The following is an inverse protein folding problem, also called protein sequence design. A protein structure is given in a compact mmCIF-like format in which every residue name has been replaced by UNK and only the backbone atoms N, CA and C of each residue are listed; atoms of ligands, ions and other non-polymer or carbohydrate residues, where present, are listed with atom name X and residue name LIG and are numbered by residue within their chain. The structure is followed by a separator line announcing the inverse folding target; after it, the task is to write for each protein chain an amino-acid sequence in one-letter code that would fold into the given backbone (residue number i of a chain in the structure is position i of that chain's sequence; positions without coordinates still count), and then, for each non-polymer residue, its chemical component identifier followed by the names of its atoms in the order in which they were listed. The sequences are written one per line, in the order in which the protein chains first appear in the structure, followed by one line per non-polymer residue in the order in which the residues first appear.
data_IF_500547913616
#
_entry.id   IF_500547913616
#
_cell.length_a   1.000
_cell.length_b   1.000
_cell.length_c   1.000
_cell.angle_alpha   90.00
_cell.angle_beta   90.00
_cell.angle_gamma   90.00
#
_symmetry.space_group_name_H-M   'P 1'
#
loop_
_entity.id
_entity.type
_entity.pdbx_description
1 polymer ?
#
# COMPACT_ATOMS: atom_id res chain seq x y z
N UNK A 1 2.38 -41.18 -23.10
CA UNK A 1 2.73 -42.38 -21.99
C UNK A 1 1.05 -42.15 -20.95
N UNK A 2 0.33 -42.88 -21.26
CA UNK A 2 -1.07 -43.60 -20.90
C UNK A 2 -1.18 -43.42 -19.36
N UNK A 3 -1.39 -42.82 -18.18
CA UNK A 3 -1.66 -43.26 -17.23
C UNK A 3 -2.68 -43.84 -16.59
N UNK A 4 -3.20 -45.07 -16.23
CA UNK A 4 -4.92 -45.76 -16.11
C UNK A 4 -5.63 -45.21 -15.02
N UNK A 5 -6.70 -44.98 -15.14
CA UNK A 5 -7.53 -44.38 -14.41
C UNK A 5 -7.76 -45.78 -12.95
N UNK A 6 -7.32 -45.46 -11.69
CA UNK A 6 -7.86 -46.39 -10.71
C UNK A 6 -8.61 -45.99 -10.17
N UNK A 7 -9.68 -46.11 -9.78
CA UNK A 7 -11.01 -45.90 -9.00
C UNK A 7 -10.51 -46.12 -7.72
N UNK A 8 -10.59 -44.89 -7.15
CA UNK A 8 -10.43 -44.92 -5.00
C UNK A 8 -11.81 -44.26 -4.67
N UNK A 9 -12.69 -45.30 -4.46
CA UNK A 9 -14.17 -45.20 -3.94
C UNK A 9 -14.03 -44.05 -2.63
N UNK A 10 -15.02 -42.80 -2.93
CA UNK A 10 -16.18 -42.25 -2.01
C UNK A 10 -15.36 -42.49 -0.48
N UNK A 11 -14.68 -41.55 0.04
CA UNK A 11 -14.67 -41.14 1.16
C UNK A 11 -15.15 -39.19 0.96
N UNK A 12 -16.39 -39.33 1.02
CA UNK A 12 -17.10 -37.72 1.44
C UNK A 12 -16.73 -37.36 2.81
N UNK A 13 -15.50 -36.75 3.05
CA UNK A 13 -14.91 -35.88 4.15
C UNK A 13 -15.79 -34.82 3.95
N UNK A 14 -16.76 -34.20 4.78
CA UNK A 14 -17.71 -33.30 4.67
C UNK A 14 -16.68 -32.06 4.72
N UNK A 15 -17.17 -31.15 3.21
CA UNK A 15 -16.53 -30.13 3.09
C UNK A 15 -16.94 -28.92 4.06
N UNK A 16 -15.66 -29.01 4.70
CA UNK A 16 -15.77 -28.58 5.79
C UNK A 16 -15.39 -27.21 5.19
N UNK A 17 -17.08 -26.06 5.11
CA UNK A 17 -16.83 -25.05 5.11
C UNK A 17 -16.34 -24.06 5.70
N UNK A 18 -14.63 -24.18 5.52
CA UNK A 18 -14.07 -22.56 6.49
C UNK A 18 -14.99 -21.46 6.26
N UNK A 19 -15.82 -21.56 6.81
CA UNK A 19 -16.36 -20.02 7.23
C UNK A 19 -15.05 -19.05 7.21
N UNK A 20 -14.78 -18.90 6.14
CA UNK A 20 -13.42 -17.45 5.92
C UNK A 20 -14.61 -16.58 6.50
N UNK A 21 -14.34 -15.32 8.18
CA UNK A 21 -14.78 -14.47 8.38
C UNK A 21 -14.73 -13.37 7.11
N UNK A 22 -15.74 -13.04 6.81
CA UNK A 22 -16.03 -11.89 5.82
C UNK A 22 -16.23 -10.70 6.24
N UNK A 23 -14.20 -10.11 7.32
CA UNK A 23 -14.01 -9.22 7.75
C UNK A 23 -14.19 -8.10 6.51
N UNK A 24 -15.53 -6.97 6.86
CA UNK A 24 -15.49 -6.13 5.99
C UNK A 24 -14.61 -5.21 6.60
N UNK A 25 -13.56 -5.17 5.24
CA UNK A 25 -13.00 -3.69 6.09
C UNK A 25 -13.23 -2.62 5.23
N UNK A 26 -14.03 -1.42 5.76
CA UNK A 26 -14.47 -0.10 5.30
C UNK A 26 -12.92 0.22 5.34
N UNK A 27 -13.43 0.95 3.76
CA UNK A 27 -11.58 1.54 3.48
C UNK A 27 -12.10 2.76 3.86
N UNK A 28 -12.23 3.47 5.15
CA UNK A 28 -12.08 4.71 4.93
C UNK A 28 -11.02 5.30 4.21
N UNK A 29 -11.68 6.23 3.71
CA UNK A 29 -10.51 7.12 2.41
C UNK A 29 -9.86 7.50 3.21
N UNK A 30 -8.37 6.98 3.44
CA UNK A 30 -6.91 8.05 4.08
C UNK A 30 -7.11 8.88 3.21
N UNK A 31 -7.07 9.99 3.64
CA UNK A 31 -6.86 11.66 2.91
C UNK A 31 -5.66 11.31 3.16
N UNK A 32 -5.11 10.83 1.38
CA UNK A 32 -3.47 11.43 1.88
C UNK A 32 -3.57 12.78 1.64
N UNK A 33 -1.98 13.27 1.83
CA UNK A 33 -1.64 14.74 2.12
C UNK A 33 -1.73 14.93 0.58
N UNK A 34 -2.46 16.28 0.35
CA UNK A 34 -2.81 16.94 -0.98
C UNK A 34 -1.27 17.58 -2.02
N UNK A 35 0.47 17.36 -1.35
CA UNK A 35 0.96 17.74 -1.42
C UNK A 35 1.07 19.08 -1.50
N UNK A 36 0.77 19.90 -0.76
CA UNK A 36 0.26 21.72 -0.57
C UNK A 36 1.65 21.72 0.41
N UNK A 37 2.15 23.40 -0.08
CA UNK A 37 2.80 24.01 0.73
C UNK A 37 2.84 23.83 2.55
N UNK A 38 3.97 22.99 3.03
CA UNK A 38 3.65 22.44 4.45
C UNK A 38 2.93 21.01 4.42
N UNK A 39 2.50 20.70 3.87
CA UNK A 39 1.65 19.32 3.69
C UNK A 39 2.96 18.32 3.91
N UNK A 40 2.76 16.81 4.65
CA UNK A 40 3.71 15.93 5.04
C UNK A 40 4.16 15.54 3.32
N UNK A 41 5.43 15.25 3.01
CA UNK A 41 6.06 14.18 1.74
C UNK A 41 7.17 13.31 2.30
N UNK A 42 7.02 12.25 1.55
CA UNK A 42 8.27 11.55 1.44
C UNK A 42 7.80 10.27 2.31
N UNK A 43 8.54 9.98 3.67
CA UNK A 43 8.17 8.23 4.51
C UNK A 43 7.91 7.08 3.78
N UNK A 44 7.82 5.87 4.12
CA UNK A 44 7.98 4.55 3.07
C UNK A 44 7.23 4.65 1.92
N UNK A 45 5.80 5.48 2.03
CA UNK A 45 5.32 5.57 1.29
C UNK A 45 5.29 6.63 -0.02
N UNK A 46 6.36 7.28 0.56
CA UNK A 46 7.00 8.24 -0.70
C UNK A 46 5.61 9.61 -0.87
N UNK A 47 5.36 10.18 -0.56
CA UNK A 47 4.17 10.92 -0.64
C UNK A 47 4.75 12.32 -1.35
N UNK A 48 4.23 12.67 -2.46
CA UNK A 48 4.73 13.94 -3.60
C UNK A 48 4.34 15.20 -3.14
N UNK A 49 5.21 16.28 -3.40
CA UNK A 49 4.88 17.21 -3.04
C UNK A 49 4.04 17.84 -4.78
N UNK A 50 3.05 19.02 -4.78
CA UNK A 50 2.68 19.82 -6.26
C UNK A 50 4.08 20.46 -6.74
N UNK A 51 3.72 20.19 -8.26
CA UNK A 51 4.80 20.98 -9.24
C UNK A 51 5.30 22.22 -8.82
N UNK A 52 6.99 22.45 -8.68
CA UNK A 52 7.25 23.39 -8.43
C UNK A 52 8.00 23.57 -6.72
N UNK A 53 7.66 22.53 -6.13
CA UNK A 53 7.84 22.38 -4.41
C UNK A 53 8.98 21.02 -4.20
N UNK A 54 9.54 21.03 -3.53
CA UNK A 54 10.60 19.89 -2.97
C UNK A 54 10.07 19.61 -1.68
N UNK A 55 10.36 18.05 -1.22
CA UNK A 55 9.93 17.25 -0.02
C UNK A 55 11.34 18.11 0.88
N UNK A 56 11.06 18.66 2.00
CA UNK A 56 12.42 18.83 3.06
C UNK A 56 12.16 17.80 3.58
N UNK A 57 12.83 16.81 3.37
CA UNK A 57 13.29 15.53 4.37
C UNK A 57 13.60 16.30 5.89
N UNK A 58 13.34 15.25 6.94
CA UNK A 58 13.99 16.11 8.48
C UNK A 58 15.33 14.94 8.56
N UNK A 59 15.38 13.85 7.83
CA UNK A 59 16.87 13.59 7.48
C UNK A 59 17.44 12.92 6.39
N UNK A 60 18.37 12.17 6.43
CA UNK A 60 18.69 11.37 5.66
C UNK A 60 19.14 9.69 6.01
N UNK A 61 17.82 9.34 5.89
CA UNK A 61 17.49 8.01 6.28
C UNK A 61 15.96 7.30 5.26
N UNK A 62 16.37 6.44 4.99
CA UNK A 62 15.43 5.33 4.57
C UNK A 62 13.73 5.73 4.19
N UNK A 63 13.26 5.91 5.49
CA UNK A 63 12.04 6.40 5.43
C UNK A 63 12.07 7.73 6.25
N UNK A 64 12.52 8.43 6.00
CA UNK A 64 12.58 9.72 6.16
C UNK A 64 11.37 10.70 5.69
N UNK A 65 10.59 11.16 6.60
CA UNK A 65 9.71 11.70 6.33
C UNK A 65 9.87 13.45 6.42
N UNK A 66 8.77 14.24 5.36
CA UNK A 66 9.33 16.00 5.40
C UNK A 66 8.03 16.54 5.27
N UNK A 67 8.50 18.00 5.22
CA UNK A 67 7.16 18.99 4.35
C UNK A 67 7.71 19.57 2.85
N UNK A 68 6.59 19.69 2.34
CA UNK A 68 6.21 20.36 0.94
C UNK A 68 7.00 21.74 1.31
N UNK A 69 8.27 22.20 0.10
CA UNK A 69 8.43 23.33 0.37
C UNK A 69 8.51 24.12 -0.60
N UNK A 70 8.52 25.32 -1.08
CA UNK A 70 8.73 26.12 -2.61
C UNK A 70 9.97 25.72 -2.62
N UNK A 71 10.64 25.65 -4.15
CA UNK A 71 11.98 25.54 -4.76
C UNK A 71 12.53 27.03 -4.94
N UNK A 72 13.58 26.49 -4.29
CA UNK A 72 14.72 28.05 -4.38
C UNK A 72 14.78 28.47 -5.70
N UNK A 73 14.36 29.47 -6.77
CA UNK A 73 14.98 29.12 -7.94
C UNK A 73 16.34 29.60 -7.79
N UNK A 74 17.03 28.72 -8.17
CA UNK A 74 18.74 28.78 -8.77
C UNK A 74 18.66 29.95 -9.88
N UNK A 75 18.56 30.86 -9.72
CA UNK A 75 19.28 32.19 -10.43
C UNK A 75 20.48 32.22 -10.67
#
# INVERSE_FOLDING_TARGET
MKFTHSAVALLFLPLTALAAPTVNVVRDEIKTPDGKLGSFCGGIVGFPCNKGMVCKLEGNFADAGGVCVKKTKRV
#
